data_IF_476898655730
#
_entry.id   IF_476898655730
#
_cell.length_a   1.000
_cell.length_b   1.000
_cell.length_c   1.000
_cell.angle_alpha   90.00
_cell.angle_beta   90.00
_cell.angle_gamma   90.00
#
_symmetry.space_group_name_H-M   'P 1'
#
loop_
_entity.id
_entity.type
_entity.pdbx_description
1 polymer ?
#
# COMPACT_ATOMS: atom_id res chain seq x y z
N UNK A 1 -18.19 16.06 32.30
CA UNK A 1 -18.30 15.86 30.97
C UNK A 1 -16.83 15.20 30.89
N UNK A 2 -15.64 15.51 30.40
CA UNK A 2 -14.95 15.46 29.82
C UNK A 2 -13.89 14.33 30.04
N UNK A 3 -13.96 14.18 31.62
CA UNK A 3 -13.08 13.48 32.37
C UNK A 3 -13.62 11.69 32.40
N UNK A 4 -14.97 11.37 31.77
CA UNK A 4 -15.68 10.14 31.97
C UNK A 4 -15.49 10.01 30.35
N UNK A 5 -15.44 10.69 29.73
CA UNK A 5 -14.92 10.05 27.79
C UNK A 5 -13.54 9.37 28.07
N UNK A 6 -12.91 10.27 28.61
CA UNK A 6 -11.79 10.24 28.19
C UNK A 6 -11.02 8.49 29.02
N UNK A 7 -11.84 8.30 30.82
CA UNK A 7 -11.67 7.68 31.47
C UNK A 7 -12.45 5.99 30.58
N UNK A 8 -13.50 6.37 29.74
CA UNK A 8 -13.97 5.17 29.25
C UNK A 8 -13.22 4.68 28.10
N UNK A 9 -12.50 5.95 26.90
CA UNK A 9 -12.06 5.78 25.75
C UNK A 9 -10.64 5.07 26.38
N UNK A 10 -9.79 5.60 27.42
CA UNK A 10 -9.17 4.66 28.17
C UNK A 10 -9.04 3.11 28.55
N UNK A 11 -10.58 2.76 29.19
CA UNK A 11 -11.04 1.12 29.86
C UNK A 11 -11.03 0.73 28.24
N UNK A 12 -11.61 1.26 27.31
CA UNK A 12 -11.87 0.55 25.79
C UNK A 12 -10.57 0.32 25.56
N UNK A 13 -9.43 0.97 24.95
CA UNK A 13 -8.42 1.23 24.61
C UNK A 13 -7.77 -0.19 25.33
N UNK A 14 -7.78 -0.08 26.42
CA UNK A 14 -7.24 -1.13 27.41
C UNK A 14 -7.62 -2.21 27.67
N UNK A 15 -9.29 -2.32 26.95
CA UNK A 15 -10.09 -4.00 26.55
C UNK A 15 -9.28 -4.37 25.36
N UNK A 16 -9.29 -3.56 24.19
CA UNK A 16 -8.67 -3.77 22.83
C UNK A 16 -7.22 -3.88 22.83
N UNK A 17 -6.70 -3.52 23.66
CA UNK A 17 -5.39 -4.02 23.73
C UNK A 17 -5.09 -5.62 24.13
N UNK A 18 -5.57 -5.50 25.58
CA UNK A 18 -5.30 -6.90 25.93
C UNK A 18 -6.48 -8.13 24.93
N UNK A 19 -7.17 -7.76 24.11
CA UNK A 19 -7.20 -8.76 23.33
C UNK A 19 -6.21 -8.54 21.93
N UNK A 20 -5.11 -7.91 22.17
CA UNK A 20 -3.85 -8.43 20.99
C UNK A 20 -3.88 -7.39 19.18
N UNK A 21 -5.54 -6.19 19.45
CA UNK A 21 -5.76 -5.65 18.26
C UNK A 21 -4.81 -4.67 17.86
N UNK A 22 -3.41 -4.61 18.49
CA UNK A 22 -2.27 -3.52 18.41
C UNK A 22 -0.72 -4.37 18.82
N UNK A 23 -0.90 -5.71 18.78
CA UNK A 23 0.44 -6.45 18.57
C UNK A 23 0.95 -5.89 17.55
N UNK A 24 2.08 -5.36 17.43
CA UNK A 24 3.06 -5.88 16.37
C UNK A 24 3.69 -6.99 16.64
N UNK A 25 3.60 -7.89 15.29
CA UNK A 25 4.35 -9.30 15.07
C UNK A 25 5.37 -8.70 14.69
N UNK A 26 6.75 -8.87 15.52
CA UNK A 26 7.78 -8.63 15.26
C UNK A 26 8.80 -9.92 15.06
N UNK A 27 9.46 -10.29 14.10
CA UNK A 27 10.65 -11.46 13.79
C UNK A 27 12.06 -10.72 13.73
N UNK A 28 13.19 -11.30 14.17
CA UNK A 28 14.52 -11.21 14.18
C UNK A 28 15.44 -11.64 13.13
N UNK A 29 15.51 -10.70 12.48
CA UNK A 29 16.84 -11.15 11.25
C UNK A 29 18.11 -11.12 11.98
N UNK A 30 18.37 -12.73 11.81
CA UNK A 30 20.04 -12.73 11.69
C UNK A 30 19.55 -13.45 13.35
N UNK A 31 20.16 -14.75 13.31
CA UNK A 31 20.09 -15.67 14.24
C UNK A 31 21.96 -15.92 15.31
N UNK A 32 22.54 -14.25 15.08
CA UNK A 32 23.80 -14.45 15.59
C UNK A 32 23.40 -14.07 17.45
N UNK A 33 24.67 -13.99 18.03
CA UNK A 33 24.92 -13.41 19.44
C UNK A 33 24.06 -12.06 19.36
N UNK A 34 23.71 -10.87 18.45
CA UNK A 34 23.52 -9.92 18.84
C UNK A 34 22.13 -10.01 18.63
N UNK A 35 21.60 -10.86 18.16
CA UNK A 35 19.82 -11.59 17.13
C UNK A 35 19.55 -12.00 19.10
N UNK A 36 20.93 -12.77 19.47
CA UNK A 36 19.95 -13.98 20.58
C UNK A 36 19.64 -13.05 21.56
N UNK A 37 20.69 -11.86 21.83
CA UNK A 37 20.30 -10.71 22.84
C UNK A 37 19.39 -10.39 23.01
N UNK A 38 19.08 -9.88 21.43
CA UNK A 38 17.62 -8.95 21.51
C UNK A 38 16.61 -9.79 22.01
N UNK A 39 16.62 -11.16 21.75
CA UNK A 39 15.38 -12.24 22.02
C UNK A 39 15.28 -12.04 23.47
N UNK A 40 16.50 -12.06 24.43
CA UNK A 40 16.35 -12.21 25.37
C UNK A 40 16.11 -11.21 26.11
N UNK A 41 16.06 -9.82 25.72
CA UNK A 41 15.88 -8.18 26.25
C UNK A 41 14.83 -8.65 26.25
N UNK A 42 13.73 -8.71 24.79
CA UNK A 42 12.71 -8.22 24.38
C UNK A 42 11.71 -9.95 25.28
N UNK A 43 12.31 -10.57 25.98
CA UNK A 43 11.34 -11.24 26.60
C UNK A 43 11.71 -11.26 27.94
N UNK A 44 12.24 -10.28 28.44
CA UNK A 44 12.89 -10.06 30.19
C UNK A 44 12.19 -8.63 30.37
N UNK A 45 11.77 -7.91 29.24
CA UNK A 45 11.36 -6.84 28.87
C UNK A 45 10.33 -6.67 28.09
N UNK A 46 8.58 -7.01 28.73
CA UNK A 46 7.76 -7.23 28.28
C UNK A 46 6.85 -6.51 27.69
N UNK A 47 7.37 -5.56 26.49
CA UNK A 47 6.43 -4.42 25.48
C UNK A 47 5.20 -5.14 25.15
N UNK A 48 3.98 -4.54 26.04
CA UNK A 48 2.86 -4.84 25.64
C UNK A 48 2.63 -5.17 24.04
N UNK A 49 3.44 -4.17 23.08
CA UNK A 49 2.93 -3.95 21.75
C UNK A 49 3.61 -4.63 20.83
N UNK A 50 5.20 -5.41 21.14
CA UNK A 50 5.47 -6.44 20.39
C UNK A 50 5.46 -7.50 20.49
N UNK A 51 5.28 -8.64 19.51
CA UNK A 51 5.26 -10.23 20.18
C UNK A 51 6.46 -10.21 18.89
N UNK A 52 7.50 -11.32 19.65
CA UNK A 52 8.46 -11.73 19.19
C UNK A 52 8.07 -12.95 18.40
N UNK A 53 7.79 -13.51 17.22
CA UNK A 53 7.20 -14.61 16.75
C UNK A 53 8.31 -15.73 16.43
N UNK A 54 9.52 -15.76 15.97
CA UNK A 54 10.94 -16.30 16.43
C UNK A 54 12.17 -15.40 14.93
N UNK A 55 13.06 -16.39 14.83
CA UNK A 55 13.85 -15.72 13.80
C UNK A 55 13.86 -16.33 12.66
N UNK A 56 14.52 -15.55 11.76
CA UNK A 56 14.67 -15.73 10.06
C UNK A 56 16.16 -15.38 10.14
N UNK A 57 16.99 -16.39 9.24
CA UNK A 57 18.17 -16.87 9.08
C UNK A 57 18.48 -17.66 7.59
N UNK A 58 19.47 -16.87 6.76
CA UNK A 58 19.30 -17.58 5.61
C UNK A 58 20.12 -18.98 6.18
N UNK A 59 21.05 -18.50 7.26
CA UNK A 59 21.87 -19.98 7.44
C UNK A 59 21.22 -21.31 8.22
N UNK A 60 20.06 -21.68 7.74
CA UNK A 60 19.32 -22.73 8.71
C UNK A 60 19.75 -23.88 8.63
N UNK A 61 21.04 -25.03 7.77
CA UNK A 61 21.96 -25.44 8.25
C UNK A 61 22.46 -25.63 9.53
N UNK A 62 22.96 -24.65 9.74
CA UNK A 62 23.64 -24.25 10.66
C UNK A 62 23.83 -23.29 12.34
N UNK A 63 22.07 -23.41 12.08
CA UNK A 63 21.76 -22.84 13.40
C UNK A 63 20.76 -24.01 14.09
N UNK A 64 20.59 -23.78 15.05
CA UNK A 64 19.63 -24.68 16.24
C UNK A 64 18.13 -24.09 15.57
N UNK A 65 17.29 -25.52 15.77
CA UNK A 65 15.71 -25.01 15.59
C UNK A 65 14.94 -24.46 15.82
N UNK A 66 15.94 -24.10 17.30
CA UNK A 66 15.11 -22.60 18.69
C UNK A 66 16.38 -21.94 18.87
N UNK A 67 16.08 -20.65 18.83
CA UNK A 67 17.24 -19.94 19.40
C UNK A 67 16.62 -19.08 20.86
N UNK A 68 17.37 -18.90 21.76
CA UNK A 68 16.82 -18.45 23.18
C UNK A 68 15.25 -18.67 23.58
N UNK A 69 14.91 -19.74 23.34
CA UNK A 69 13.31 -20.18 23.29
C UNK A 69 12.33 -19.89 21.63
N UNK A 70 12.60 -19.53 21.21
CA UNK A 70 12.16 -19.12 20.25
C UNK A 70 12.29 -19.54 18.97
N UNK A 71 11.22 -19.72 17.94
CA UNK A 71 11.72 -20.66 16.61
C UNK A 71 12.32 -19.77 16.09
N UNK A 72 12.82 -20.95 15.04
CA UNK A 72 13.73 -20.78 13.62
C UNK A 72 12.62 -20.87 12.52
N UNK A 73 12.21 -19.33 12.01
CA UNK A 73 10.72 -19.41 10.88
C UNK A 73 10.82 -19.95 9.47
N UNK A 74 12.29 -19.57 9.31
CA UNK A 74 12.43 -19.49 7.88
C UNK A 74 13.97 -19.17 7.79
N UNK A 75 14.24 -18.74 5.85
CA UNK A 75 14.74 -17.88 5.47
C UNK A 75 14.06 -16.35 5.09
N UNK A 76 15.26 -15.88 4.35
CA UNK A 76 14.59 -14.15 4.08
C UNK A 76 13.06 -14.78 2.83
N UNK A 77 13.12 -15.50 1.94
CA UNK A 77 11.88 -16.16 1.30
C UNK A 77 10.95 -16.15 1.89
N UNK A 78 11.28 -16.90 3.22
CA UNK A 78 9.96 -17.09 4.11
C UNK A 78 9.19 -15.90 4.65
N UNK A 79 10.69 -15.17 5.15
CA UNK A 79 9.69 -13.67 5.95
C UNK A 79 9.43 -12.83 4.72
N UNK A 80 9.12 -12.71 3.17
CA UNK A 80 8.89 -12.07 2.67
C UNK A 80 7.03 -12.67 2.22
N UNK A 81 7.49 -14.07 2.49
CA UNK A 81 5.85 -14.82 2.63
C UNK A 81 5.17 -14.39 3.29
N UNK A 82 5.57 -14.38 5.21
CA UNK A 82 4.96 -13.91 6.42
C UNK A 82 4.31 -12.43 5.95
N UNK A 83 5.46 -11.54 6.01
CA UNK A 83 4.96 -10.26 5.44
C UNK A 83 3.65 -10.03 4.51
N UNK A 84 3.74 -10.89 2.88
CA UNK A 84 2.92 -10.38 2.29
C UNK A 84 1.35 -11.22 2.95
N UNK A 85 1.16 -12.30 4.19
CA UNK A 85 0.43 -12.63 4.35
C UNK A 85 -0.07 -11.86 5.64
N UNK A 86 0.67 -10.89 5.58
CA UNK A 86 0.22 -10.01 6.94
C UNK A 86 0.27 -10.84 8.55
N UNK A 87 1.38 -11.60 8.45
CA UNK A 87 1.65 -11.63 9.84
C UNK A 87 2.59 -11.57 10.51
N UNK A 88 3.35 -10.99 9.34
CA UNK A 88 4.69 -10.27 10.54
C UNK A 88 4.66 -8.85 10.04
N UNK A 89 4.59 -7.53 11.23
CA UNK A 89 4.00 -6.44 11.08
C UNK A 89 5.49 -5.33 10.88
N UNK A 90 6.26 -6.30 11.52
CA UNK A 90 8.27 -5.60 12.39
C UNK A 90 8.90 -6.76 12.25
N UNK A 91 10.36 -5.77 11.47
CA UNK A 91 11.64 -6.72 11.27
C UNK A 91 12.59 -5.98 12.21
N UNK A 92 13.20 -6.64 13.05
CA UNK A 92 14.06 -6.31 14.07
C UNK A 92 15.29 -6.87 13.19
N UNK A 93 16.66 -6.13 12.53
CA UNK A 93 17.58 -6.63 11.96
C UNK A 93 18.59 -6.67 13.05
N UNK A 94 18.86 -8.22 12.83
CA UNK A 94 19.92 -8.19 13.94
C UNK A 94 21.50 -8.58 13.33
N UNK A 95 21.73 -8.22 12.19
CA UNK A 95 22.74 -8.52 11.86
C UNK A 95 24.29 -8.13 12.15
N UNK A 96 24.94 -8.31 12.26
CA UNK A 96 26.67 -7.80 12.60
C UNK A 96 26.56 -6.62 11.43
N UNK A 97 27.43 -5.61 11.75
CA UNK A 97 27.65 -4.37 10.83
C UNK A 97 28.42 -4.28 9.80
N UNK A 98 29.49 -5.50 9.97
CA UNK A 98 30.63 -5.90 9.13
C UNK A 98 29.66 -6.14 7.93
N UNK A 99 28.22 -6.50 7.86
CA UNK A 99 27.91 -7.24 7.06
C UNK A 99 26.84 -6.53 5.94
N UNK A 100 27.74 -4.88 6.08
CA UNK A 100 27.51 -3.50 5.12
C UNK A 100 26.56 -3.59 4.20
N UNK A 101 26.94 -4.53 3.15
CA UNK A 101 26.06 -4.77 1.46
C UNK A 101 25.16 -5.69 1.45
N UNK A 102 25.21 -6.73 2.29
CA UNK A 102 23.89 -7.29 2.91
C UNK A 102 22.83 -6.64 3.64
N UNK A 103 23.25 -5.79 4.60
CA UNK A 103 22.02 -5.40 5.00
C UNK A 103 21.15 -4.10 4.43
N UNK A 104 22.31 -3.30 3.82
CA UNK A 104 21.59 -2.86 2.64
C UNK A 104 20.70 -3.24 1.45
N UNK A 105 21.23 -4.23 0.72
CA UNK A 105 20.33 -5.07 0.30
C UNK A 105 19.02 -5.51 0.60
N UNK A 106 18.99 -6.32 1.56
CA UNK A 106 18.27 -6.95 2.48
C UNK A 106 17.53 -5.55 3.39
N UNK A 107 17.53 -4.31 3.33
CA UNK A 107 16.68 -3.04 3.97
C UNK A 107 16.10 -2.71 2.04
N UNK A 108 17.15 -2.79 0.82
CA UNK A 108 16.43 -2.25 -0.30
C UNK A 108 15.00 -3.54 -0.29
N UNK A 109 15.19 -4.55 -0.23
CA UNK A 109 14.41 -5.04 -0.78
C UNK A 109 13.33 -5.35 0.12
N UNK A 110 13.76 -5.39 1.51
CA UNK A 110 12.52 -5.18 2.91
C UNK A 110 11.35 -3.93 2.56
N UNK A 111 12.27 -2.83 1.94
CA UNK A 111 11.51 -1.15 1.61
C UNK A 111 10.30 -1.43 0.66
N UNK A 112 10.09 -2.49 -0.05
CA UNK A 112 9.67 -2.57 -1.10
C UNK A 112 7.94 -3.60 -0.34
N UNK A 113 8.21 -3.99 0.44
CA UNK A 113 6.68 -4.50 1.42
C UNK A 113 6.66 -3.40 2.73
N UNK A 114 5.67 -3.74 2.45
CA UNK A 114 4.54 -3.00 3.81
C UNK A 114 5.12 -3.84 5.53
N UNK A 115 6.22 -3.45 5.38
CA UNK A 115 6.56 -3.87 6.88
C UNK A 115 7.77 -2.48 7.36
N UNK A 116 7.95 -2.63 9.39
CA UNK A 116 8.14 -1.83 9.45
C UNK A 116 9.74 -2.99 9.85
N UNK A 117 10.81 -1.73 9.70
CA UNK A 117 12.23 -2.83 9.45
C UNK A 117 12.53 -1.50 10.51
N UNK A 118 13.33 -2.10 11.85
CA UNK A 118 14.60 -1.60 12.63
C UNK A 118 15.81 -2.13 12.58
N UNK A 119 16.50 -1.37 12.38
CA UNK A 119 17.76 -1.76 12.47
C UNK A 119 18.32 -1.87 14.55
N UNK A 120 18.73 -2.62 14.60
CA UNK A 120 19.29 -2.82 15.98
C UNK A 120 20.71 -2.22 16.05
N UNK A 121 21.31 -1.34 16.65
CA UNK A 121 22.20 -0.79 16.37
C UNK A 121 23.59 -1.87 17.43
N UNK A 122 24.70 -2.10 16.44
CA UNK A 122 25.73 -2.51 17.22
C UNK A 122 26.47 -1.27 17.78
N UNK A 123 27.00 -1.01 18.98
CA UNK A 123 27.98 -0.31 19.50
C UNK A 123 28.77 0.97 18.47
N UNK A 124 29.19 0.38 17.84
CA UNK A 124 29.96 1.33 16.37
C UNK A 124 28.71 1.91 15.61
N UNK A 125 27.95 1.69 15.47
CA UNK A 125 26.72 2.13 14.95
C UNK A 125 26.39 3.64 15.03
N UNK A 126 26.36 4.19 16.06
CA UNK A 126 26.29 5.65 16.50
C UNK A 126 26.75 6.65 15.08
N UNK A 127 27.28 6.41 14.65
CA UNK A 127 27.99 7.22 13.21
C UNK A 127 27.16 7.76 12.37
N UNK A 128 25.92 6.83 12.08
CA UNK A 128 25.45 7.50 11.31
C UNK A 128 23.64 8.24 12.06
N UNK A 129 24.39 9.22 12.74
CA UNK A 129 22.92 9.46 13.60
C UNK A 129 21.77 10.22 13.08
N UNK A 130 21.68 10.34 11.27
CA UNK A 130 20.48 11.46 10.84
C UNK A 130 19.16 10.66 10.63
N UNK A 131 18.95 9.13 11.45
CA UNK A 131 18.06 8.45 11.51
C UNK A 131 17.39 8.59 12.90
N UNK A 132 15.91 8.34 12.49
CA UNK A 132 15.04 8.31 13.54
C UNK A 132 15.43 7.35 14.49
N UNK A 133 15.66 7.29 15.81
CA UNK A 133 15.73 6.18 17.18
C UNK A 133 14.58 6.02 17.48
N UNK A 134 13.99 4.51 17.51
CA UNK A 134 12.86 4.38 18.62
C UNK A 134 13.12 3.29 19.50
N UNK A 135 12.70 3.15 20.21
CA UNK A 135 12.96 1.81 21.38
C UNK A 135 11.93 1.05 21.35
N UNK A 136 12.42 -0.19 21.27
CA UNK A 136 11.56 -1.28 21.36
C UNK A 136 12.00 -2.45 22.38
N UNK A 137 10.93 -2.46 23.80
CA UNK A 137 11.45 -3.02 24.94
C UNK A 137 12.57 -2.40 25.36
N UNK A 138 13.04 -1.34 25.55
CA UNK A 138 13.95 -0.44 26.04
C UNK A 138 15.38 -0.30 25.46
N UNK A 139 15.62 -0.97 23.82
CA UNK A 139 16.51 -1.03 23.00
C UNK A 139 16.67 -0.22 22.11
N UNK A 140 17.19 0.88 21.85
CA UNK A 140 17.39 1.67 21.03
C UNK A 140 17.63 0.97 19.64
N UNK A 141 17.09 1.38 18.64
CA UNK A 141 16.56 1.12 17.29
C UNK A 141 16.52 2.26 16.76
N UNK A 142 17.16 1.83 15.42
CA UNK A 142 17.07 2.55 14.22
C UNK A 142 16.13 2.25 12.89
N UNK A 143 15.70 3.07 13.22
CA UNK A 143 14.50 2.81 12.06
C UNK A 143 14.44 2.99 10.64
N UNK A 144 14.76 1.95 10.08
CA UNK A 144 15.47 1.94 8.35
C UNK A 144 14.47 2.34 7.28
N UNK A 145 13.12 1.44 7.36
CA UNK A 145 12.31 2.38 6.61
C UNK A 145 10.94 1.57 7.67
N UNK A 146 9.48 2.67 7.64
CA UNK A 146 8.60 2.58 8.07
C UNK A 146 7.43 2.10 7.25
N UNK A 147 6.56 1.69 8.14
CA UNK A 147 4.93 1.89 7.48
C UNK A 147 4.43 3.10 7.50
N UNK A 148 4.06 3.22 5.91
CA UNK A 148 3.01 4.29 5.51
C UNK A 148 2.39 4.89 6.47
N UNK A 149 1.29 4.80 7.06
CA UNK A 149 0.23 4.34 7.89
C UNK A 149 0.59 4.08 9.41
N UNK A 150 1.12 4.83 10.38
CA UNK A 150 1.11 4.33 11.87
C UNK A 150 0.12 4.75 12.93
N UNK A 151 0.33 3.81 13.61
CA UNK A 151 -0.90 3.98 15.33
C UNK A 151 -1.74 4.59 14.43
N UNK A 152 -2.23 5.38 15.19
CA UNK A 152 -4.48 5.59 14.12
C UNK A 152 -3.83 5.87 12.99
N UNK A 153 -3.60 6.38 11.96
CA UNK A 153 -3.24 6.68 10.92
C UNK A 153 -4.20 5.90 9.81
N UNK A 154 -3.99 4.47 10.18
CA UNK A 154 -5.03 3.41 8.71
C UNK A 154 -6.48 3.65 9.40
N UNK A 155 -6.60 3.81 10.41
CA UNK A 155 -8.20 3.98 11.58
C UNK A 155 -8.67 5.19 10.86
N UNK A 156 -8.11 6.51 10.94
CA UNK A 156 -8.63 7.74 10.24
C UNK A 156 -8.63 7.87 8.78
N UNK A 157 -7.64 7.21 8.38
CA UNK A 157 -7.34 6.59 6.75
C UNK A 157 -8.95 6.06 6.17
N UNK A 158 -9.14 5.31 6.80
CA UNK A 158 -10.75 4.36 6.64
C UNK A 158 -11.71 5.07 6.95
N UNK A 159 -11.81 5.66 8.24
CA UNK A 159 -12.99 6.87 8.31
C UNK A 159 -12.81 7.47 7.32
N UNK A 160 -12.01 8.39 6.99
CA UNK A 160 -12.00 9.22 5.65
C UNK A 160 -12.40 8.93 4.33
N UNK A 161 -12.02 8.02 3.92
CA UNK A 161 -12.20 7.15 3.39
C UNK A 161 -14.03 6.49 2.87
N UNK A 162 -14.59 5.67 4.37
CA UNK A 162 -16.05 5.91 4.06
C UNK A 162 -16.83 6.68 4.16
N UNK A 163 -16.31 7.83 4.86
CA UNK A 163 -16.95 9.11 4.98
C UNK A 163 -17.23 9.81 3.70
N UNK A 164 -16.18 9.91 3.14
CA UNK A 164 -16.28 11.00 1.78
C UNK A 164 -16.60 9.94 0.30
N UNK A 165 -16.50 8.63 0.17
CA UNK A 165 -16.90 7.74 -0.69
C UNK A 165 -18.68 7.63 -0.56
N UNK A 166 -19.06 7.50 1.08
CA UNK A 166 -20.64 7.20 1.49
C UNK A 166 -21.27 8.36 0.50
N UNK A 167 -20.68 9.78 1.14
CA UNK A 167 -21.38 11.30 0.35
C UNK A 167 -21.16 11.60 -0.74
N UNK A 168 -19.67 11.26 -1.36
CA UNK A 168 -19.55 10.99 -3.43
C UNK A 168 -20.75 9.80 -3.71
N UNK A 169 -20.60 8.97 -2.95
CA UNK A 169 -21.92 7.23 -3.67
C UNK A 169 -23.21 7.99 -3.58
N UNK A 170 -23.32 9.18 -2.74
CA UNK A 170 -24.90 9.16 -3.13
C UNK A 170 -25.25 10.49 -3.38
N UNK A 171 -24.07 11.48 -3.65
CA UNK A 171 -24.53 12.30 -4.70
C UNK A 171 -24.67 11.79 -6.22
N UNK A 172 -23.21 10.76 -6.28
CA UNK A 172 -23.32 10.31 -7.96
C UNK A 172 -24.03 9.14 -7.96
N UNK A 173 -24.86 8.69 -7.33
CA UNK A 173 -26.76 7.54 -7.32
C UNK A 173 -27.04 8.05 -8.56
N UNK A 174 -27.70 9.60 -8.70
CA UNK A 174 -28.56 9.43 -9.96
C UNK A 174 -28.18 9.47 -11.05
N UNK A 175 -26.60 10.21 -11.17
CA UNK A 175 -26.02 10.17 -12.31
C UNK A 175 -25.55 8.50 -12.53
N UNK A 176 -24.90 7.47 -11.88
CA UNK A 176 -24.41 6.45 -11.80
C UNK A 176 -26.06 5.89 -12.41
N UNK A 177 -27.13 5.63 -12.34
CA UNK A 177 -28.45 4.84 -12.65
C UNK A 177 -28.76 5.23 -13.54
N UNK A 178 -28.55 6.93 -14.37
CA UNK A 178 -28.55 7.41 -15.62
C UNK A 178 -27.77 6.71 -16.91
N UNK A 179 -26.29 6.52 -16.01
CA UNK A 179 -24.98 5.90 -17.10
C UNK A 179 -25.97 4.15 -17.28
N UNK A 180 -25.94 3.44 -16.26
CA UNK A 180 -26.27 2.66 -15.79
C UNK A 180 -27.24 2.16 -17.17
N UNK A 181 -28.00 2.59 -17.00
CA UNK A 181 -29.56 2.58 -18.65
C UNK A 181 -29.19 2.71 -19.86
N UNK A 182 -28.75 4.04 -19.68
CA UNK A 182 -27.70 4.40 -21.03
C UNK A 182 -27.13 2.86 -21.32
N UNK A 183 -26.00 2.72 -20.81
CA UNK A 183 -25.11 1.62 -21.07
C UNK A 183 -26.17 0.23 -21.45
N UNK A 184 -27.69 -0.54 -20.85
CA UNK A 184 -28.10 -1.15 -21.03
C UNK A 184 -28.80 -0.85 -22.31
N UNK A 185 -29.04 0.52 -22.69
CA UNK A 185 -30.20 0.32 -24.25
C UNK A 185 -29.08 0.55 -25.19
N UNK A 186 -27.64 0.96 -25.02
CA UNK A 186 -26.47 1.32 -26.25
C UNK A 186 -26.07 -0.45 -26.71
N UNK A 187 -26.02 -0.98 -25.61
CA UNK A 187 -25.36 -2.06 -26.44
C UNK A 187 -25.65 -3.73 -25.17
N UNK A 188 -26.33 -4.93 -25.68
CA UNK A 188 -25.93 -6.04 -24.13
C UNK A 188 -24.97 -6.68 -23.57
N UNK A 189 -25.69 -6.94 -22.42
CA UNK A 189 -24.50 -7.43 -21.29
C UNK A 189 -24.65 -7.13 -19.80
N UNK A 190 -23.58 -6.94 -19.01
CA UNK A 190 -23.28 -6.02 -17.69
C UNK A 190 -23.59 -4.71 -18.21
N UNK A 191 -23.79 -3.96 -16.95
CA UNK A 191 -23.44 -2.14 -16.76
C UNK A 191 -22.09 -2.59 -16.18
N UNK A 192 -21.56 -2.83 -14.87
CA UNK A 192 -20.30 -2.89 -14.59
C UNK A 192 -19.25 -3.93 -15.32
N UNK A 193 -18.61 -3.53 -15.49
CA UNK A 193 -17.08 -4.12 -15.96
C UNK A 193 -15.90 -4.44 -14.98
N UNK A 194 -15.32 -5.71 -14.90
CA UNK A 194 -14.35 -5.74 -13.54
C UNK A 194 -12.97 -5.88 -13.90
N UNK A 195 -12.32 -5.45 -13.82
CA UNK A 195 -10.57 -5.30 -14.14
C UNK A 195 -9.88 -5.66 -12.99
N UNK A 196 -9.12 -6.56 -13.07
CA UNK A 196 -8.38 -6.99 -12.18
C UNK A 196 -6.28 -5.94 -11.97
N UNK A 197 -6.53 -5.64 -10.80
CA UNK A 197 -5.29 -4.88 -10.91
C UNK A 197 -4.25 -4.98 -9.40
N UNK A 198 -3.15 -4.16 -9.52
CA UNK A 198 -2.65 -4.70 -8.42
C UNK A 198 -3.29 -3.91 -7.07
N UNK A 199 -3.19 -4.28 -5.75
CA UNK A 199 -3.80 -3.24 -4.82
C UNK A 199 -2.59 -2.88 -3.66
N UNK A 200 -3.16 -3.31 -2.65
CA UNK A 200 -2.19 -3.11 -1.51
C UNK A 200 -1.36 -4.54 -0.94
N UNK A 201 0.03 -4.47 -0.93
CA UNK A 201 0.74 -5.51 -0.97
C UNK A 201 0.95 -6.47 -2.13
N UNK A 202 0.78 -5.83 -3.08
CA UNK A 202 0.73 -6.49 -4.20
C UNK A 202 -0.37 -7.60 -4.40
N UNK A 203 -1.62 -7.55 -3.38
CA UNK A 203 -2.65 -8.48 -3.50
C UNK A 203 -3.23 -7.48 -5.21
N UNK A 204 -3.76 -9.07 -6.12
CA UNK A 204 -5.04 -8.37 -7.34
C UNK A 204 -6.32 -8.15 -5.99
N UNK A 205 -6.52 -7.12 -6.73
CA UNK A 205 -8.16 -6.67 -6.47
C UNK A 205 -9.08 -6.23 -7.67
N UNK A 206 -10.66 -6.22 -7.85
CA UNK A 206 -11.41 -6.03 -8.85
C UNK A 206 -11.85 -4.65 -8.75
N UNK A 207 -11.13 -3.62 -9.49
CA UNK A 207 -11.60 -2.74 -9.72
C UNK A 207 -12.63 -2.60 -10.61
N UNK A 208 -14.20 -2.25 -10.52
CA UNK A 208 -15.23 -1.63 -10.83
C UNK A 208 -15.05 -0.50 -12.00
N UNK A 209 -15.37 -0.96 -13.21
CA UNK A 209 -16.16 0.44 -14.19
C UNK A 209 -17.29 0.21 -14.50
N UNK A 210 -17.99 1.50 -14.98
CA UNK A 210 -18.96 0.87 -16.38
C UNK A 210 -18.05 0.45 -17.53
N UNK A 211 -18.98 -0.26 -17.59
CA UNK A 211 -18.88 -0.78 -19.34
C UNK A 211 -18.79 -0.04 -20.22
N UNK A 212 -17.59 0.44 -21.08
CA UNK A 212 -17.62 1.55 -21.89
C UNK A 212 -16.99 0.68 -23.28
N UNK A 213 -17.16 -0.67 -23.63
CA UNK A 213 -16.93 -1.45 -24.36
C UNK A 213 -17.94 -2.44 -24.87
N UNK A 214 -18.02 -2.73 -25.69
CA UNK A 214 -18.54 -4.03 -26.64
C UNK A 214 -18.09 -5.34 -25.80
N UNK A 215 -19.07 -6.11 -24.97
CA UNK A 215 -19.29 -6.92 -23.89
C UNK A 215 -18.05 -8.40 -24.48
N UNK A 216 -18.22 -8.54 -26.03
CA UNK A 216 -17.76 -9.14 -26.78
C UNK A 216 -15.98 -9.22 -27.24
N UNK A 217 -16.05 -7.86 -27.09
CA UNK A 217 -14.74 -7.47 -27.82
C UNK A 217 -13.99 -6.80 -26.61
N UNK A 218 -14.59 -7.24 -25.08
CA UNK A 218 -14.06 -6.24 -23.55
C UNK A 218 -12.54 -7.20 -23.17
N UNK A 219 -11.53 -6.69 -22.66
CA UNK A 219 -10.34 -7.61 -22.58
C UNK A 219 -10.11 -7.57 -20.94
N UNK A 220 -10.62 -8.18 -20.08
CA UNK A 220 -10.30 -7.71 -18.58
C UNK A 220 -8.86 -7.57 -18.11
N UNK A 221 -7.57 -8.41 -18.81
CA UNK A 221 -6.75 -8.87 -18.47
C UNK A 221 -5.88 -7.25 -19.07
N UNK A 222 -6.18 -6.18 -19.94
CA UNK A 222 -6.01 -5.09 -20.84
C UNK A 222 -4.57 -5.24 -21.56
N UNK A 223 -4.43 -6.99 -22.10
CA UNK A 223 -3.55 -7.13 -22.75
C UNK A 223 -3.10 -6.35 -24.04
N UNK A 224 -4.22 -5.14 -24.60
CA UNK A 224 -4.59 -4.46 -25.53
C UNK A 224 -4.99 -3.21 -25.19
N UNK A 225 -3.67 -2.46 -24.62
CA UNK A 225 -4.11 -0.52 -24.94
C UNK A 225 -5.25 -0.41 -25.80
N UNK A 226 -5.79 0.45 -25.10
CA UNK A 226 -7.13 1.64 -25.80
C UNK A 226 -5.97 2.63 -26.57
N UNK A 227 -6.69 2.71 -27.88
CA UNK A 227 -6.09 3.89 -28.60
C UNK A 227 -7.07 4.89 -28.72
N UNK A 228 -6.91 5.82 -29.54
CA UNK A 228 -7.54 7.22 -30.09
C UNK A 228 -8.87 6.07 -31.21
N UNK A 229 -9.85 5.95 -31.28
CA UNK A 229 -10.93 5.63 -32.28
C UNK A 229 -10.45 4.07 -32.08
N UNK A 230 -11.18 3.27 -31.01
CA UNK A 230 -11.05 2.35 -30.95
C UNK A 230 -11.82 1.65 -31.39
N UNK A 231 -12.07 0.61 -32.21
CA UNK A 231 -14.03 0.26 -32.53
C UNK A 231 -14.44 -0.90 -31.47
N UNK A 232 -13.50 -1.07 -30.32
CA UNK A 232 -14.63 -1.65 -29.46
C UNK A 232 -14.99 -0.55 -28.70
N UNK A 233 -14.74 0.47 -28.43
CA UNK A 233 -15.73 1.55 -27.29
C UNK A 233 -17.42 1.73 -27.86
N UNK A 234 -18.31 1.82 -27.30
CA UNK A 234 -19.59 1.81 -27.67
C UNK A 234 -19.63 3.57 -27.92
N UNK A 235 -21.09 3.97 -28.24
CA UNK A 235 -21.33 5.28 -28.35
C UNK A 235 -21.22 6.44 -26.85
N UNK A 236 -22.34 5.13 -25.87
CA UNK A 236 -21.90 5.85 -24.44
C UNK A 236 -20.81 5.43 -23.87
N UNK A 237 -20.21 4.28 -24.21
CA UNK A 237 -18.50 4.06 -23.12
C UNK A 237 -17.41 5.68 -24.62
N UNK A 238 -17.83 6.05 -25.27
CA UNK A 238 -16.80 7.14 -25.76
C UNK A 238 -17.01 8.10 -25.07
N UNK A 239 -18.18 9.15 -24.47
CA UNK A 239 -18.80 10.08 -24.20
C UNK A 239 -18.53 9.86 -22.17
N UNK A 240 -19.04 8.66 -21.66
CA UNK A 240 -18.66 7.91 -20.40
C UNK A 240 -16.98 8.20 -19.65
N UNK A 241 -15.87 7.84 -20.62
CA UNK A 241 -14.61 7.67 -20.97
C UNK A 241 -14.04 9.21 -21.03
N UNK A 242 -14.71 9.94 -21.88
CA UNK A 242 -14.18 11.19 -22.09
C UNK A 242 -14.08 12.35 -20.78
N UNK A 243 -15.75 11.80 -19.90
CA UNK A 243 -15.74 12.28 -19.00
C UNK A 243 -15.14 11.90 -17.71
N UNK A 244 -14.31 10.67 -18.05
CA UNK A 244 -14.04 10.00 -16.46
C UNK A 244 -15.55 9.65 -15.17
N UNK A 245 -16.61 9.83 -16.28
CA UNK A 245 -17.51 9.27 -15.49
C UNK A 245 -17.71 7.20 -15.59
N UNK A 246 -17.09 6.90 -16.49
CA UNK A 246 -16.69 5.58 -16.55
C UNK A 246 -16.25 4.52 -15.25
N UNK A 247 -15.38 5.53 -14.20
CA UNK A 247 -14.42 5.27 -12.82
C UNK A 247 -15.50 5.37 -11.72
N UNK A 248 -16.60 6.11 -11.60
CA UNK A 248 -17.45 6.08 -10.94
C UNK A 248 -17.99 4.84 -10.05
N UNK A 249 -17.98 3.83 -10.26
CA UNK A 249 -18.18 2.49 -9.77
C UNK A 249 -16.90 2.01 -8.73
N UNK A 250 -15.47 2.77 -8.70
CA UNK A 250 -14.58 2.94 -8.19
C UNK A 250 -14.70 3.12 -6.46
N UNK A 251 -15.82 3.69 -6.59
CA UNK A 251 -16.22 4.39 -5.12
C UNK A 251 -16.82 3.62 -4.11
N UNK A 252 -17.38 2.40 -4.74
CA UNK A 252 -17.64 1.02 -4.07
C UNK A 252 -16.67 0.37 -3.50
N UNK A 253 -15.90 0.27 -4.19
CA UNK A 253 -14.29 -0.47 -3.99
C UNK A 253 -13.42 0.21 -2.60
N UNK A 254 -13.77 1.82 -3.09
CA UNK A 254 -13.26 2.36 -1.83
C UNK A 254 -14.38 2.08 -0.59
N UNK A 255 -15.72 2.32 -0.66
CA UNK A 255 -16.68 1.97 0.26
C UNK A 255 -16.25 0.61 0.48
N UNK A 256 -16.22 -0.22 0.23
CA UNK A 256 -15.80 -1.99 0.57
C UNK A 256 -14.27 -2.42 1.34
N UNK A 257 -13.63 -1.13 0.52
CA UNK A 257 -12.30 -1.66 1.22
C UNK A 257 -11.17 -1.67 0.61
N UNK A 258 -11.18 -1.92 -0.92
CA UNK A 258 -10.40 -2.66 -1.61
C UNK A 258 -9.46 -1.27 -2.02
N UNK A 259 -9.88 -0.35 -2.19
CA UNK A 259 -9.06 1.06 -2.93
C UNK A 259 -9.14 1.79 -1.74
N UNK A 260 -8.85 3.16 -1.95
CA UNK A 260 -8.68 4.49 -1.59
C UNK A 260 -9.75 6.05 -2.01
N UNK A 261 -10.12 6.56 -1.36
CA UNK A 261 -10.01 7.85 -2.03
C UNK A 261 -8.79 8.85 -2.29
N UNK A 262 -8.04 8.59 -2.05
CA UNK A 262 -6.93 9.04 -2.16
C UNK A 262 -5.52 8.04 -2.27
N UNK A 263 -4.66 7.71 -2.92
CA UNK A 263 -3.60 7.06 -2.90
C UNK A 263 -2.74 7.06 -4.14
N UNK A 264 -1.74 6.07 -4.79
CA UNK A 264 -1.37 5.53 -5.92
C UNK A 264 -2.21 5.22 -6.87
N UNK A 265 -2.72 5.72 -8.56
CA UNK A 265 -3.11 4.92 -9.25
C UNK A 265 -2.77 3.51 -9.10
N UNK A 266 -3.64 2.69 -9.69
CA UNK A 266 -3.32 1.05 -9.81
C UNK A 266 -3.69 0.86 -11.07
N UNK A 267 -2.38 -0.04 -11.45
CA UNK A 267 -2.15 -0.09 -12.89
C UNK A 267 -2.63 -1.90 -13.11
N UNK A 268 -2.84 -2.11 -14.63
CA UNK A 268 -3.42 -3.12 -15.30
C UNK A 268 -1.97 -4.18 -14.92
N UNK A 269 -1.98 -5.05 -14.74
CA UNK A 269 -1.18 -6.07 -14.17
C UNK A 269 -0.09 -6.73 -15.75
N UNK A 270 -0.39 -6.02 -16.72
CA UNK A 270 -0.12 -6.38 -17.67
C UNK A 270 0.48 -5.29 -18.62
N UNK A 271 0.70 -3.75 -18.39
CA UNK A 271 1.22 -2.85 -17.84
C UNK A 271 2.68 -2.61 -18.28
N UNK A 272 2.96 -2.12 -19.57
CA UNK A 272 4.16 -1.90 -20.43
C UNK A 272 4.56 -1.04 -20.34
N UNK A 273 5.81 -0.10 -20.49
CA UNK A 273 6.51 1.05 -20.87
C UNK A 273 7.77 0.68 -21.93
N UNK A 274 7.45 1.12 -23.10
CA UNK A 274 9.38 1.24 -23.95
C UNK A 274 8.79 -0.65 -23.92
N UNK A 275 7.88 -1.63 -23.96
CA UNK A 275 7.97 -3.10 -23.79
C UNK A 275 8.44 -4.07 -22.44
N UNK A 276 9.14 -3.07 -21.67
CA UNK A 276 9.32 -3.78 -20.39
C UNK A 276 8.41 -3.65 -19.96
N UNK A 277 8.06 -4.66 -18.44
CA UNK A 277 6.87 -4.61 -17.21
C UNK A 277 7.31 -3.14 -16.19
N UNK A 278 6.33 -2.56 -16.02
CA UNK A 278 6.62 -1.51 -14.69
C UNK A 278 7.39 -1.95 -14.13
N UNK A 279 7.03 -3.12 -13.59
CA UNK A 279 7.87 -3.64 -12.33
C UNK A 279 9.29 -4.33 -12.44
N UNK A 280 9.70 -4.10 -13.65
CA UNK A 280 11.24 -3.77 -14.24
C UNK A 280 11.66 -2.93 -14.41
N UNK A 281 10.79 -2.16 -14.38
CA UNK A 281 11.47 -1.07 -15.45
C UNK A 281 12.33 0.30 -14.14
N UNK A 282 11.50 0.13 -13.52
CA UNK A 282 11.89 0.90 -11.86
C UNK A 282 12.17 0.36 -10.35
N UNK A 283 13.26 -0.15 -10.27
CA UNK A 283 13.36 -0.02 -9.12
C UNK A 283 12.73 -0.19 -7.78
N UNK A 284 11.98 0.67 -7.43
CA UNK A 284 11.05 1.51 -6.31
C UNK A 284 9.55 0.98 -7.10
N UNK A 285 9.54 0.62 -7.88
CA UNK A 285 7.77 0.49 -8.48
C UNK A 285 6.77 0.10 -7.32
N UNK A 286 7.39 -1.04 -7.00
CA UNK A 286 6.36 -2.04 -6.17
C UNK A 286 6.59 -1.46 -4.84
N UNK A 287 7.20 -0.62 -4.48
CA UNK A 287 7.06 0.12 -3.01
C UNK A 287 6.30 1.18 -2.95
N UNK A 288 5.51 1.48 -4.41
CA UNK A 288 4.09 2.02 -4.32
C UNK A 288 2.63 1.69 -3.66
N UNK A 289 2.67 0.05 -3.83
CA UNK A 289 1.48 -0.92 -3.09
C UNK A 289 1.94 -0.84 -1.60
N UNK A 290 2.55 -0.30 -1.10
CA UNK A 290 2.75 -0.33 0.54
C UNK A 290 1.48 0.53 1.19
N UNK A 291 0.48 1.16 0.39
CA UNK A 291 -0.82 1.51 0.51
C UNK A 291 -2.23 1.25 -0.48
N UNK A 292 -2.86 1.03 -0.10
CA UNK A 292 -4.69 1.50 -0.94
C UNK A 292 -4.28 2.30 -1.81
N UNK A 293 -4.58 1.55 -3.29
CA UNK A 293 -4.41 2.45 -4.04
C UNK A 293 -5.75 3.26 -4.34
N UNK A 294 -5.31 4.63 -4.84
CA UNK A 294 -6.71 5.73 -4.89
C UNK A 294 -7.55 5.96 -6.23
N UNK A 295 -8.67 6.50 -6.11
CA UNK A 295 -9.39 6.79 -7.27
C UNK A 295 -8.93 7.94 -7.82
N UNK A 296 -7.83 8.97 -6.81
CA UNK A 296 -7.28 9.97 -6.89
C UNK A 296 -5.63 9.71 -6.45
N UNK A 297 -4.89 10.89 -6.81
CA UNK A 297 -3.60 10.67 -6.14
C UNK A 297 -2.80 11.71 -6.33
N UNK A 298 -1.58 12.17 -5.60
CA UNK A 298 -0.86 13.10 -6.11
C UNK A 298 -0.24 13.39 -7.39
N UNK A 299 0.67 11.86 -7.73
CA UNK A 299 0.57 11.66 -8.83
C UNK A 299 0.21 12.46 -9.89
N UNK A 300 -1.26 12.26 -9.83
CA UNK A 300 -2.23 13.01 -10.97
C UNK A 300 -2.72 14.05 -10.59
N UNK A 301 -2.34 14.67 -10.12
CA UNK A 301 -2.90 15.86 -9.78
C UNK A 301 -2.19 17.10 -10.31
N UNK A 302 -0.38 16.12 -10.24
CA UNK A 302 0.48 16.66 -10.99
C UNK A 302 1.00 16.43 -12.35
N UNK A 303 -0.47 15.96 -13.09
CA UNK A 303 -0.34 16.15 -14.65
C UNK A 303 0.42 14.23 -15.16
N UNK A 304 0.62 13.60 -14.25
CA UNK A 304 1.00 12.10 -14.17
C UNK A 304 0.03 10.74 -14.77
N UNK A 305 -1.33 11.94 -14.79
CA UNK A 305 -2.61 10.46 -14.72
C UNK A 305 -2.55 9.87 -16.17
N UNK A 306 -1.65 10.34 -17.65
CA UNK A 306 -2.08 9.97 -18.30
C UNK A 306 -1.63 8.81 -18.77
N UNK A 307 -1.21 8.06 -19.97
CA UNK A 307 -0.49 7.37 -20.34
C UNK A 307 0.95 7.55 -20.24
N UNK A 308 1.89 6.37 -19.70
CA UNK A 308 2.99 6.38 -18.86
C UNK A 308 4.07 5.30 -20.03
N UNK A 309 4.05 6.56 -21.76
CA UNK A 309 4.67 5.80 -22.46
C UNK A 309 6.30 5.73 -22.72
N UNK A 310 7.27 6.27 -21.86
CA UNK A 310 8.34 6.15 -21.47
C UNK A 310 8.74 5.93 -20.22
N UNK A 311 9.61 6.09 -19.68
CA UNK A 311 10.40 5.52 -18.27
C UNK A 311 10.33 6.84 -17.47
N UNK A 312 10.23 8.04 -18.13
CA UNK A 312 10.53 8.85 -17.01
C UNK A 312 9.51 9.67 -16.75
N UNK A 313 8.37 9.38 -17.24
CA UNK A 313 7.03 9.60 -17.30
C UNK A 313 6.49 8.75 -16.05
N UNK A 314 6.82 7.22 -15.74
CA UNK A 314 6.87 6.01 -14.96
C UNK A 314 7.95 6.41 -13.48
N UNK A 315 8.92 6.86 -13.60
CA UNK A 315 9.57 7.06 -12.60
C UNK A 315 9.34 8.76 -11.96
N UNK A 316 8.41 9.64 -12.83
CA UNK A 316 8.14 10.67 -12.13
C UNK A 316 7.03 10.38 -11.90
N UNK A 317 5.99 9.67 -12.37
CA UNK A 317 4.85 9.06 -11.45
C UNK A 317 5.20 8.03 -10.02
N UNK A 318 5.89 7.28 -9.87
CA UNK A 318 6.61 6.56 -8.99
C UNK A 318 7.11 7.46 -7.93
N UNK A 319 8.08 8.56 -8.15
CA UNK A 319 8.67 9.58 -7.24
C UNK A 319 7.44 10.12 -6.78
N UNK A 320 6.33 10.80 -7.38
CA UNK A 320 5.30 11.23 -6.62
C UNK A 320 4.40 10.17 -5.55
N UNK A 321 4.31 9.22 -6.19
CA UNK A 321 3.18 8.01 -5.65
C UNK A 321 4.11 8.03 -4.47
N UNK A 322 5.34 7.75 -4.00
CA UNK A 322 6.35 7.62 -2.77
C UNK A 322 5.98 8.59 -1.85
N UNK A 323 6.60 10.11 -2.81
CA UNK A 323 6.42 11.73 -1.27
C UNK A 323 4.92 11.78 -1.04
N UNK A 324 4.09 10.95 -1.91
CA UNK A 324 2.65 10.98 -1.19
C UNK A 324 2.45 10.06 0.28
N UNK A 325 3.22 9.01 -0.07
CA UNK A 325 2.61 7.71 1.26
C UNK A 325 4.11 8.66 2.39
N UNK A 326 5.24 8.39 1.87
CA UNK A 326 6.18 9.53 3.11
C UNK A 326 5.31 10.83 3.94
N UNK A 327 4.10 11.60 3.40
CA UNK A 327 3.60 12.79 3.53
C UNK A 327 2.10 12.48 4.28
N UNK A 328 2.33 11.45 3.99
CA UNK A 328 0.48 11.56 4.04
C UNK A 328 0.02 11.92 5.12
N UNK A 329 -0.89 12.62 5.36
CA UNK A 329 -2.19 13.10 6.53
C UNK A 329 -3.34 13.19 5.60
N UNK A 330 -4.15 13.72 6.96
CA UNK A 330 -5.60 13.44 6.33
C UNK A 330 -5.78 14.80 5.79
N UNK A 331 -5.14 16.08 5.89
CA UNK A 331 -5.11 17.78 5.55
C UNK A 331 -4.32 17.34 4.10
N UNK A 332 -3.60 16.41 4.00
CA UNK A 332 -3.15 16.26 2.56
C UNK A 332 -3.85 15.74 1.46
N UNK A 333 -4.79 14.78 2.12
CA UNK A 333 -5.45 14.13 1.22
C UNK A 333 -6.64 15.23 0.79
N UNK A 334 -7.71 15.76 1.75
CA UNK A 334 -8.41 16.62 1.96
C UNK A 334 -7.67 17.98 0.36
N UNK A 335 -6.78 18.17 0.88
CA UNK A 335 -6.44 19.12 -0.51
C UNK A 335 -5.88 18.22 -1.88
N UNK A 336 -5.58 17.13 -2.07
CA UNK A 336 -5.58 16.14 -3.04
C UNK A 336 -6.97 16.27 -3.69
N UNK A 337 -8.34 15.68 -2.63
CA UNK A 337 -9.23 15.73 -3.15
C UNK A 337 -10.09 17.23 -3.72
N UNK A 338 -8.97 18.11 -3.27
CA UNK A 338 -9.77 19.68 -3.69
C UNK A 338 -9.20 20.05 -4.98
N UNK A 339 -8.13 19.53 -5.04
CA UNK A 339 -7.27 20.13 -6.38
C UNK A 339 -7.97 19.03 -7.67
N UNK A 340 -8.38 17.87 -7.40
CA UNK A 340 -8.74 16.65 -8.03
C UNK A 340 -9.51 17.37 -9.49
N UNK A 341 -10.53 17.66 -9.05
CA UNK A 341 -11.56 18.74 -9.95
C UNK A 341 -10.80 19.40 -11.01
N UNK A 342 -10.23 20.42 -10.40
CA UNK A 342 -9.64 21.35 -11.42
C UNK A 342 -8.41 20.76 -12.64
N UNK A 343 -7.70 19.76 -11.60
CA UNK A 343 -6.79 18.89 -12.68
C UNK A 343 -7.63 17.81 -13.70
N UNK A 344 -8.60 17.65 -13.81
CA UNK A 344 -9.23 16.85 -14.72
C UNK A 344 -9.77 17.54 -15.64
N UNK A 345 -9.87 19.34 -15.78
CA UNK A 345 -10.31 19.81 -16.34
C UNK A 345 -9.60 20.97 -17.40
N UNK A 346 -8.25 20.69 -16.17
CA UNK A 346 -7.28 21.36 -17.39
C UNK A 346 -6.07 20.62 -17.89
N UNK A 347 -6.12 19.21 -17.72
CA UNK A 347 -5.51 18.21 -18.69
C UNK A 347 -5.81 17.64 -19.69
N UNK A 348 -5.47 18.23 -21.00
CA UNK A 348 -6.61 17.95 -22.33
C UNK A 348 -6.09 16.67 -22.67
N UNK A 349 -4.91 15.87 -22.31
CA UNK A 349 -4.61 14.84 -22.28
C UNK A 349 -5.52 13.54 -22.26
N UNK A 350 -6.23 13.47 -22.01
CA UNK A 350 -7.40 12.40 -21.93
C UNK A 350 -8.12 12.24 -22.29
N UNK A 351 -8.13 10.81 -23.13
CA UNK A 351 -8.84 10.77 -24.45
C UNK A 351 -9.94 11.35 -25.62
#
# INVERSE_FOLDING_TARGET
LFGAERLAMLALFRRLMARGMFLQNAVILGGTENGLRVAEHLQNHRDIRTGVLGFIDDRLERLPKELANLPLLGNTRDLERMIREEKVTQVLVALPWFADSRIGQLINELRKLPVNVLLVPDMVAFRHADKRITEVGGLPTLIASDLPLRGWSPFFKRLEDIVISSIALLAAAPVMLLIALAIKLDSPGPVLFKQKRYGYNNRLIEVFKFRSMYHEKSDANADRQTTRGDDRITRVGRFIRKTSLDELPQLLNVFLGSMSMVGPRPHATATKAAGVLFEDAVAEYSARHRVKPGITGWAQINGYRGETDTLEKIEKRVEFDLDYIERWSVWFDLYILVRTPPALLLNKDVY
#
